data_IF_134049793443
#
_entry.id   IF_134049793443
#
_cell.length_a   1.000
_cell.length_b   1.000
_cell.length_c   1.000
_cell.angle_alpha   90.00
_cell.angle_beta   90.00
_cell.angle_gamma   90.00
#
_symmetry.space_group_name_H-M   'P 1'
#
loop_
_entity.id
_entity.type
_entity.pdbx_description
1 polymer ?
#
# COMPACT_ATOMS: atom_id res chain seq x y z
N UNK A 1 -2.91 35.51 43.88
CA UNK A 1 -3.63 34.52 42.86
C UNK A 1 -2.80 34.90 41.60
N UNK A 2 -2.14 33.55 41.72
CA UNK A 2 -1.32 33.33 40.44
C UNK A 2 -2.01 32.29 39.17
N UNK A 3 -1.38 32.78 37.67
CA UNK A 3 -1.87 32.01 36.75
C UNK A 3 -1.54 30.73 36.52
N UNK A 4 -2.67 30.30 36.79
CA UNK A 4 -2.64 28.46 36.91
C UNK A 4 -2.35 28.08 35.12
N UNK A 5 -1.47 27.41 34.77
CA UNK A 5 -1.27 26.59 33.74
C UNK A 5 -2.03 25.94 33.49
N UNK A 6 -2.44 25.66 32.05
CA UNK A 6 -3.23 24.23 31.61
C UNK A 6 -2.39 23.50 31.77
N UNK A 7 -3.15 22.15 32.47
CA UNK A 7 -2.60 20.99 32.30
C UNK A 7 -2.79 20.36 30.96
N UNK A 8 -1.56 20.19 30.68
CA UNK A 8 -1.18 19.14 29.12
C UNK A 8 -2.25 18.02 29.44
N UNK A 9 -3.22 18.56 28.24
CA UNK A 9 -4.12 17.49 27.57
C UNK A 9 -3.42 16.16 27.34
N UNK A 10 -3.54 14.76 28.16
CA UNK A 10 -3.09 13.51 27.50
C UNK A 10 -3.03 13.50 26.55
N UNK A 11 -1.69 14.08 25.81
CA UNK A 11 -1.71 12.84 24.01
C UNK A 11 -2.41 11.39 24.27
N UNK A 12 -3.62 11.07 24.14
CA UNK A 12 -3.72 9.73 23.37
C UNK A 12 -3.13 8.85 22.98
N UNK A 13 -2.23 7.75 24.30
CA UNK A 13 -0.98 7.18 23.70
C UNK A 13 -1.92 5.49 23.02
N UNK A 14 -2.63 6.13 22.22
CA UNK A 14 -3.57 4.91 21.26
C UNK A 14 -2.60 4.50 20.34
N UNK A 15 -1.66 3.70 20.49
CA UNK A 15 0.06 2.97 20.83
C UNK A 15 -0.28 1.58 21.53
N UNK A 16 -1.29 1.17 21.63
CA UNK A 16 -1.33 -0.33 22.74
C UNK A 16 -1.27 -1.16 22.09
N UNK A 17 -0.98 -2.63 22.58
CA UNK A 17 -0.24 -3.87 22.11
C UNK A 17 -1.44 -4.35 20.57
N UNK A 18 -2.69 -3.82 21.21
CA UNK A 18 -3.62 -4.35 19.75
C UNK A 18 -3.55 -3.70 18.45
N UNK A 19 -3.12 -2.43 18.31
CA UNK A 19 -2.95 -2.16 17.32
C UNK A 19 -1.61 -2.09 16.13
N UNK A 20 -1.23 -3.04 16.88
CA UNK A 20 1.22 -3.30 16.41
C UNK A 20 0.70 -5.55 16.22
N UNK A 21 -0.42 -5.77 16.56
CA UNK A 21 -0.70 -6.93 16.30
C UNK A 21 -1.41 -7.14 15.19
N UNK A 22 -2.41 -6.10 14.61
CA UNK A 22 -3.35 -6.13 13.97
C UNK A 22 -2.76 -6.03 12.40
N UNK A 23 -1.66 -5.10 12.63
CA UNK A 23 -0.65 -4.37 11.26
C UNK A 23 0.12 -5.34 11.11
N UNK A 24 0.87 -6.41 12.21
CA UNK A 24 1.49 -7.47 11.48
C UNK A 24 0.96 -8.25 10.84
N UNK A 25 0.29 -8.53 10.66
CA UNK A 25 -0.72 -10.03 9.01
C UNK A 25 -0.57 -8.79 8.30
N UNK A 26 0.62 -9.59 7.43
CA UNK A 26 0.21 -9.02 5.52
C UNK A 26 -1.35 -8.84 4.88
N UNK A 27 -1.41 -7.89 4.42
CA UNK A 27 -2.74 -7.57 3.44
C UNK A 27 -2.77 -8.42 2.38
N UNK A 28 -3.70 -9.46 2.11
CA UNK A 28 -3.19 -10.49 0.98
C UNK A 28 -4.36 -9.43 0.05
N UNK A 29 -3.25 -9.58 -1.66
CA UNK A 29 -3.93 -8.78 -2.67
C UNK A 29 -3.45 -9.91 -3.67
N UNK A 30 -4.31 -10.32 -4.27
CA UNK A 30 -4.49 -11.57 -5.39
C UNK A 30 -4.06 -10.60 -6.83
N UNK A 31 -3.52 -10.28 -7.52
CA UNK A 31 -3.46 -9.80 -8.93
C UNK A 31 -4.24 -10.54 -9.58
N UNK A 32 -5.32 -10.59 -10.25
CA UNK A 32 -5.93 -11.60 -10.97
C UNK A 32 -5.28 -11.26 -12.38
N UNK A 33 -4.77 -12.15 -13.10
CA UNK A 33 -3.93 -12.20 -14.52
C UNK A 33 -4.64 -11.95 -15.76
N UNK A 34 -5.13 -11.57 -15.91
CA UNK A 34 -6.13 -10.81 -17.16
C UNK A 34 -5.07 -11.11 -18.41
N UNK A 35 -5.76 -11.65 -19.81
CA UNK A 35 -4.79 -11.71 -20.79
C UNK A 35 -4.14 -10.02 -21.04
N UNK A 36 -5.15 -9.10 -20.73
CA UNK A 36 -4.60 -7.55 -21.06
C UNK A 36 -3.63 -7.46 -20.38
N UNK A 37 -3.15 -7.98 -19.02
CA UNK A 37 -2.18 -7.64 -18.15
C UNK A 37 -1.49 -8.35 -18.40
N UNK A 38 -1.54 -9.82 -18.41
CA UNK A 38 0.02 -10.46 -19.05
C UNK A 38 1.16 -10.09 -20.10
N UNK A 39 0.22 -9.37 -21.09
CA UNK A 39 0.80 -8.52 -22.31
C UNK A 39 1.49 -7.15 -21.79
N UNK A 40 1.07 -6.47 -20.72
CA UNK A 40 1.15 -5.44 -20.35
C UNK A 40 2.49 -5.68 -18.69
N UNK A 41 2.32 -6.93 -18.36
CA UNK A 41 3.61 -7.16 -17.68
C UNK A 41 4.70 -7.94 -18.48
N UNK A 42 4.74 -8.47 -19.65
CA UNK A 42 5.80 -8.81 -20.55
C UNK A 42 6.94 -7.60 -20.96
N UNK A 43 5.94 -6.34 -21.74
CA UNK A 43 6.54 -5.64 -21.82
C UNK A 43 6.83 -3.98 -20.63
N UNK A 44 7.89 -3.78 -20.33
CA UNK A 44 8.69 -3.02 -19.57
C UNK A 44 8.55 -1.38 -19.94
N UNK A 45 7.95 -1.11 -20.77
CA UNK A 45 7.70 0.49 -21.29
C UNK A 45 6.52 1.20 -21.22
N UNK A 46 5.34 0.05 -21.22
CA UNK A 46 3.94 0.77 -21.23
C UNK A 46 3.66 1.85 -19.61
N UNK A 47 3.80 3.06 -20.20
CA UNK A 47 3.25 4.21 -18.82
C UNK A 47 1.49 3.93 -18.55
N UNK A 48 1.27 3.79 -19.46
CA UNK A 48 -0.54 3.35 -19.35
C UNK A 48 -1.04 2.61 -18.23
N UNK A 49 -2.05 3.36 -17.91
CA UNK A 49 -2.89 2.68 -16.96
C UNK A 49 -3.95 1.70 -17.49
N UNK A 50 -3.84 0.22 -17.33
CA UNK A 50 -4.50 -1.16 -18.27
C UNK A 50 -5.61 -1.44 -17.04
N UNK A 51 -6.55 -1.50 -17.77
CA UNK A 51 -7.68 -2.19 -17.17
C UNK A 51 -7.46 -3.67 -15.94
N UNK A 52 -7.49 -3.80 -14.78
CA UNK A 52 -7.34 -4.73 -14.32
C UNK A 52 -8.49 -5.29 -13.52
N UNK A 53 -8.62 -6.33 -13.06
CA UNK A 53 -9.26 -6.92 -11.60
C UNK A 53 -8.43 -7.34 -10.86
N UNK A 54 -8.74 -7.13 -9.05
CA UNK A 54 -7.69 -7.91 -8.05
C UNK A 54 -8.32 -7.67 -6.99
N UNK A 55 -8.17 -8.50 -6.36
CA UNK A 55 -8.99 -9.08 -5.07
C UNK A 55 -8.39 -9.29 -3.64
N UNK A 56 -8.42 -8.12 -2.88
CA UNK A 56 -8.33 -7.67 -1.67
C UNK A 56 -8.83 -8.38 -0.50
N UNK A 57 -8.58 -8.86 0.66
CA UNK A 57 -9.49 -9.74 1.60
C UNK A 57 -10.73 -10.41 1.15
N UNK A 58 -10.24 -11.11 0.11
CA UNK A 58 -11.78 -11.97 -0.59
C UNK A 58 -12.42 -11.01 -1.66
N UNK A 59 -12.56 -9.70 -1.68
CA UNK A 59 -13.48 -8.73 -2.64
C UNK A 59 -13.37 -8.58 -3.67
N UNK A 60 -13.46 -8.75 -4.77
CA UNK A 60 -13.02 -8.09 -6.45
C UNK A 60 -13.35 -7.24 -6.35
N UNK A 61 -12.23 -6.55 -6.89
CA UNK A 61 -12.41 -4.84 -7.41
C UNK A 61 -11.84 -4.93 -8.64
N UNK A 62 -12.55 -3.99 -9.98
CA UNK A 62 -12.41 -3.21 -11.25
C UNK A 62 -11.44 -2.35 -10.94
N UNK A 63 -10.68 -2.10 -12.02
CA UNK A 63 -9.54 -0.69 -11.73
C UNK A 63 -9.11 -0.72 -12.67
N UNK A 64 -7.43 -0.01 -12.62
CA UNK A 64 -6.72 -0.09 -13.36
C UNK A 64 -5.15 0.01 -12.84
N UNK A 65 -4.40 -0.81 -13.58
CA UNK A 65 -3.08 -1.04 -13.34
C UNK A 65 -2.28 -0.03 -14.10
N UNK A 66 -0.67 0.26 -13.52
CA UNK A 66 0.43 0.58 -14.11
C UNK A 66 1.42 0.81 -13.03
N UNK A 67 2.62 0.28 -13.94
CA UNK A 67 4.21 -0.19 -13.28
C UNK A 67 4.65 1.22 -12.68
N UNK A 68 5.26 1.67 -11.25
CA UNK A 68 5.11 2.83 -10.55
C UNK A 68 6.68 2.82 -10.43
N UNK A 69 7.75 4.05 -10.22
CA UNK A 69 9.01 3.65 -10.40
C UNK A 69 9.65 3.53 -11.02
N UNK A 70 10.66 4.51 -11.78
CA UNK A 70 11.80 4.09 -12.60
C UNK A 70 12.38 2.81 -12.47
N UNK A 71 12.93 2.24 -11.23
CA UNK A 71 13.33 1.37 -10.68
C UNK A 71 12.56 -0.25 -11.48
N UNK A 72 11.39 -0.07 -11.29
CA UNK A 72 10.31 -1.23 -11.67
C UNK A 72 10.72 -1.32 -13.29
N UNK A 73 10.89 -0.38 -14.27
CA UNK A 73 10.88 -0.14 -15.43
C UNK A 73 12.10 -0.73 -16.14
N UNK A 74 13.15 -0.57 -15.22
CA UNK A 74 14.57 -0.95 -15.22
C UNK A 74 14.77 -2.55 -15.32
N UNK A 75 13.73 -3.35 -14.28
CA UNK A 75 13.77 -4.53 -13.29
C UNK A 75 12.77 -5.48 -14.62
N UNK A 76 13.64 -5.46 -15.91
CA UNK A 76 12.70 -6.27 -16.87
C UNK A 76 12.46 -7.69 -16.66
N UNK A 77 13.69 -8.52 -15.99
CA UNK A 77 13.63 -9.67 -15.97
C UNK A 77 12.88 -10.06 -14.67
N UNK A 78 12.50 -9.57 -13.84
CA UNK A 78 12.08 -9.68 -12.15
C UNK A 78 10.42 -9.53 -11.86
N UNK A 79 9.64 -10.46 -11.80
CA UNK A 79 8.17 -10.06 -11.27
C UNK A 79 7.96 -9.43 -9.66
N UNK A 80 9.29 -8.46 -9.12
CA UNK A 80 9.36 -7.76 -8.30
C UNK A 80 9.64 -6.95 -8.49
N UNK A 81 8.43 -6.09 -9.22
CA UNK A 81 8.20 -4.58 -9.85
C UNK A 81 7.25 -3.73 -8.72
N UNK A 82 7.22 -2.30 -8.71
CA UNK A 82 6.59 -1.76 -8.33
C UNK A 82 5.12 -1.48 -8.86
N UNK A 83 4.29 -1.16 -8.43
CA UNK A 83 2.53 -0.81 -9.26
C UNK A 83 2.15 -0.06 -8.64
N UNK A 84 1.05 0.45 -9.33
CA UNK A 84 0.15 1.34 -8.29
C UNK A 84 -1.64 0.91 -9.46
N UNK A 85 -2.05 0.73 -8.11
CA UNK A 85 -3.58 -0.02 -8.19
C UNK A 85 -4.22 1.53 -8.36
N UNK A 86 -5.47 1.69 -8.93
CA UNK A 86 -6.40 2.67 -9.14
C UNK A 86 -8.14 2.30 -8.99
N UNK A 87 -8.72 2.29 -8.10
CA UNK A 87 -10.11 1.75 -8.81
C UNK A 87 -11.25 3.25 -8.68
N UNK A 88 -12.39 2.93 -9.07
CA UNK A 88 -12.99 3.79 -9.69
C UNK A 88 -14.04 4.88 -8.22
N UNK A 89 -14.20 5.84 -7.89
CA UNK A 89 -14.52 6.73 -7.79
C UNK A 89 -15.98 6.24 -6.00
N UNK A 90 -16.27 5.28 -6.73
CA UNK A 90 -17.56 5.09 -5.96
C UNK A 90 -16.91 3.65 -5.30
N UNK A 91 -16.30 3.37 -5.96
CA UNK A 91 -16.11 1.69 -5.57
C UNK A 91 -14.73 2.14 -4.28
N UNK A 92 -14.47 2.54 -3.69
CA UNK A 92 -13.48 2.70 -2.73
C UNK A 92 -12.89 1.65 -2.28
N UNK A 93 -11.55 1.36 -2.43
CA UNK A 93 -10.80 -0.31 -1.90
C UNK A 93 -10.54 0.18 0.05
N UNK A 94 -10.59 -1.13 0.39
CA UNK A 94 -10.41 -0.70 1.96
C UNK A 94 -9.37 -1.64 1.99
N UNK A 95 -8.17 -1.60 2.75
CA UNK A 95 -7.10 -2.83 3.08
C UNK A 95 -7.46 -3.39 4.10
N UNK A 96 -8.43 -3.00 4.92
CA UNK A 96 -8.91 -3.49 6.23
C UNK A 96 -9.96 -3.31 6.35
N UNK A 97 -10.96 -4.21 7.15
CA UNK A 97 -12.50 -3.75 7.44
C UNK A 97 -12.57 -2.28 8.51
N UNK A 98 -13.39 -1.46 7.98
CA UNK A 98 -13.43 -0.25 8.83
C UNK A 98 -12.52 1.06 8.47
N UNK A 99 -11.16 0.72 7.32
CA UNK A 99 -10.19 1.74 7.23
C UNK A 99 -10.53 2.54 6.55
N UNK A 100 -9.90 3.73 5.96
CA UNK A 100 -10.24 4.68 5.23
C UNK A 100 -10.36 3.85 3.83
N UNK A 101 -11.17 4.52 3.03
CA UNK A 101 -11.58 4.30 1.28
C UNK A 101 -10.34 5.04 0.59
N UNK A 102 -9.47 4.10 -0.19
CA UNK A 102 -8.56 4.49 -0.96
C UNK A 102 -9.22 4.57 -2.45
N UNK A 103 -8.72 5.71 -2.89
CA UNK A 103 -9.10 5.26 -4.56
C UNK A 103 -7.54 4.95 -5.25
N UNK A 104 -6.48 5.13 -4.82
CA UNK A 104 -5.14 4.75 -5.33
C UNK A 104 -4.02 4.09 -4.15
N UNK A 105 -3.24 2.79 -4.75
CA UNK A 105 -2.52 2.07 -3.55
C UNK A 105 -1.44 2.31 -4.50
N UNK A 106 -0.26 2.15 -3.81
CA UNK A 106 1.11 2.01 -4.48
C UNK A 106 1.48 0.40 -3.78
N UNK A 107 1.82 -0.32 -4.89
CA UNK A 107 2.60 -1.82 -3.95
C UNK A 107 3.83 -1.66 -4.80
N UNK A 108 5.16 -0.96 -3.53
CA UNK A 108 6.05 -1.31 -3.86
C UNK A 108 7.28 -2.54 -3.43
N UNK A 109 8.00 -2.77 -4.27
CA UNK A 109 8.50 -4.29 -3.85
C UNK A 109 9.72 -4.05 -3.41
N UNK A 110 9.97 -3.22 -2.67
CA UNK A 110 10.79 -3.20 -1.83
C UNK A 110 12.28 -3.77 -1.80
N UNK A 111 12.84 -4.31 -3.46
CA UNK A 111 13.55 -5.02 -4.04
C UNK A 111 14.77 -4.45 -3.88
N UNK A 112 15.35 -3.08 -4.19
CA UNK A 112 16.13 -2.59 -4.16
C UNK A 112 16.51 -2.00 -2.91
N UNK A 113 15.69 -2.16 -1.87
CA UNK A 113 15.94 -2.00 -0.44
C UNK A 113 16.67 -3.36 -0.04
N UNK A 114 17.64 -3.16 0.43
CA UNK A 114 18.72 -4.22 1.16
C UNK A 114 17.71 -4.80 2.50
N UNK A 115 17.17 -3.72 2.81
CA UNK A 115 16.53 -4.10 4.43
C UNK A 115 14.73 -4.21 4.30
N UNK A 116 14.37 -4.23 2.85
CA UNK A 116 13.05 -4.77 2.45
C UNK A 116 12.18 -4.15 3.38
N UNK A 117 12.51 -3.62 4.48
CA UNK A 117 11.66 -2.27 5.45
C UNK A 117 11.73 -1.45 5.61
N UNK A 118 13.00 -0.64 4.95
CA UNK A 118 13.73 0.70 5.87
C UNK A 118 12.61 1.52 5.58
N UNK A 119 11.68 1.84 4.00
CA UNK A 119 10.84 2.47 3.77
C UNK A 119 9.32 2.50 4.79
N UNK A 120 8.83 0.96 5.34
CA UNK A 120 7.85 0.77 5.91
C UNK A 120 8.49 1.18 7.65
N UNK A 121 9.50 0.78 8.33
CA UNK A 121 9.67 1.28 9.18
C UNK A 121 10.09 3.17 9.50
N UNK A 122 10.63 3.20 8.44
CA UNK A 122 10.43 4.79 8.67
C UNK A 122 9.70 5.80 8.48
N UNK A 123 8.47 4.79 7.82
CA UNK A 123 6.92 5.26 7.84
C UNK A 123 6.15 5.22 9.26
N UNK A 124 6.58 4.12 9.74
CA UNK A 124 5.91 3.48 10.99
C UNK A 124 6.61 4.55 12.02
N UNK A 125 8.00 4.84 12.10
CA UNK A 125 8.49 5.93 12.75
C UNK A 125 8.19 7.23 13.45
N UNK A 126 7.97 7.70 11.96
CA UNK A 126 7.16 9.42 11.89
C UNK A 126 5.74 8.96 12.31
N UNK A 127 4.97 8.43 12.53
CA UNK A 127 3.77 8.29 13.12
C UNK A 127 3.79 9.01 14.50
N UNK A 128 4.64 8.33 15.47
CA UNK A 128 4.55 8.69 16.55
C UNK A 128 5.25 9.86 17.08
N UNK A 129 5.96 11.01 15.70
CA UNK A 129 6.16 11.88 15.91
C UNK A 129 5.18 13.17 15.45
N UNK A 130 4.11 12.97 15.23
CA UNK A 130 3.25 13.84 15.19
C UNK A 130 3.16 14.69 13.30
N UNK A 131 4.05 13.82 12.76
CA UNK A 131 4.28 14.47 11.27
C UNK A 131 3.09 13.78 10.29
N UNK A 132 2.77 14.35 9.71
CA UNK A 132 2.05 13.88 8.46
C UNK A 132 2.86 12.76 7.85
N UNK A 133 1.92 11.38 7.52
CA UNK A 133 2.90 10.63 6.35
C UNK A 133 1.53 10.00 5.78
N UNK A 134 2.43 9.25 4.76
CA UNK A 134 1.47 8.53 4.13
C UNK A 134 1.45 6.79 4.68
N UNK A 135 -0.08 6.43 4.67
CA UNK A 135 0.03 5.12 5.61
C UNK A 135 0.73 4.05 4.76
N UNK A 136 1.51 3.33 5.42
CA UNK A 136 1.96 2.37 5.00
C UNK A 136 1.39 1.02 5.40
N UNK A 137 1.41 -0.21 4.85
CA UNK A 137 0.67 -1.49 5.14
C UNK A 137 1.83 -2.73 4.47
N UNK A 138 2.33 -3.60 5.00
CA UNK A 138 2.84 -5.30 4.36
C UNK A 138 1.80 -5.29 3.97
N UNK A 139 2.03 -5.67 2.59
CA UNK A 139 1.27 -6.72 1.47
C UNK A 139 2.11 -7.70 0.90
N UNK A 140 1.13 -8.92 1.09
CA UNK A 140 1.64 -10.19 0.42
C UNK A 140 1.01 -10.47 -1.27
N UNK A 141 1.50 -9.71 -2.43
CA UNK A 141 0.86 -10.14 -3.51
C UNK A 141 1.38 -11.32 -4.41
N UNK A 142 -0.01 -11.99 -4.59
CA UNK A 142 0.35 -13.21 -5.20
C UNK A 142 -0.57 -12.91 -6.83
N UNK A 143 0.12 -13.69 -7.32
CA UNK A 143 -0.33 -13.14 -8.96
C UNK A 143 -0.97 -14.95 -9.35
N UNK A 144 -2.44 -14.73 -9.82
CA UNK A 144 -3.43 -16.04 -9.97
C UNK A 144 -3.99 -15.98 -11.42
N UNK A 145 -4.03 -16.95 -12.21
CA UNK A 145 -4.79 -16.88 -13.66
C UNK A 145 -6.39 -17.11 -13.03
#
# INVERSE_FOLDING_TARGET
PGPRRPSRGAVPTDGGPGRDAADAQPVRIDLLFTAAFAGHWKTSESKDAVPAAFRINGEVFEGRFRLWGQGSRYLKHTKRRSFQLEVPADTPLRLRPGGPGLRRVLLLSLFEDQYRLAYYSTIRLLGPLGLWYPHATLAEVRCRD
#
